data_IF_612858886802
#
_entry.id   IF_612858886802
#
_cell.length_a   1.000
_cell.length_b   1.000
_cell.length_c   1.000
_cell.angle_alpha   90.00
_cell.angle_beta   90.00
_cell.angle_gamma   90.00
#
_symmetry.space_group_name_H-M   'P 1'
#
loop_
_entity.id
_entity.type
_entity.pdbx_description
1 polymer ?
#
# COMPACT_ATOMS: atom_id res chain seq x y z
N UNK A 1 -31.72 16.43 8.65
CA UNK A 1 -31.31 14.78 9.06
C UNK A 1 -30.46 14.44 8.82
N UNK A 2 -29.28 14.46 7.67
CA UNK A 2 -27.75 13.54 7.63
C UNK A 2 -27.20 14.33 8.66
N UNK A 3 -27.03 15.31 9.32
CA UNK A 3 -26.23 16.40 10.34
C UNK A 3 -26.91 16.06 11.59
N UNK A 4 -28.50 15.62 11.56
CA UNK A 4 -28.93 15.26 12.70
C UNK A 4 -28.71 13.98 13.10
N UNK A 5 -28.82 13.21 12.14
CA UNK A 5 -28.05 11.40 11.91
C UNK A 5 -26.66 11.43 12.43
N UNK A 6 -25.94 12.04 12.17
CA UNK A 6 -24.62 12.65 12.76
C UNK A 6 -24.44 12.84 13.74
N UNK A 7 -25.29 14.08 13.79
CA UNK A 7 -25.00 13.93 15.80
C UNK A 7 -25.38 13.11 16.64
N UNK A 8 -26.62 12.49 16.33
CA UNK A 8 -27.45 11.09 16.80
C UNK A 8 -26.47 9.64 17.29
N UNK A 9 -25.42 10.27 15.88
CA UNK A 9 -24.84 8.72 16.24
C UNK A 9 -23.21 9.11 17.22
N UNK A 10 -23.27 10.22 17.47
CA UNK A 10 -21.68 10.90 18.33
C UNK A 10 -21.96 11.19 19.34
N UNK A 11 -23.35 11.64 19.78
CA UNK A 11 -23.89 11.60 21.53
C UNK A 11 -23.77 9.76 22.01
N UNK A 12 -23.99 8.80 21.32
CA UNK A 12 -24.25 7.60 22.10
C UNK A 12 -22.79 7.20 21.31
N UNK A 13 -21.83 6.78 22.41
CA UNK A 13 -20.70 6.54 22.11
C UNK A 13 -20.58 4.51 21.60
N UNK A 14 -20.98 4.46 20.17
CA UNK A 14 -20.72 3.38 19.27
C UNK A 14 -19.29 3.06 19.72
N UNK A 15 -18.90 1.12 19.91
CA UNK A 15 -18.26 0.86 19.99
C UNK A 15 -17.15 0.82 18.73
N UNK A 16 -15.89 1.13 18.47
CA UNK A 16 -15.01 1.01 17.29
C UNK A 16 -15.56 0.39 16.16
N UNK A 17 -15.67 -0.78 16.20
CA UNK A 17 -15.95 -2.08 15.43
C UNK A 17 -17.15 -2.03 14.67
N UNK A 18 -18.26 -1.55 15.55
CA UNK A 18 -18.96 -1.22 14.68
C UNK A 18 -19.69 0.48 14.13
N UNK A 19 -18.68 1.13 14.03
CA UNK A 19 -18.59 2.52 13.43
C UNK A 19 -18.45 2.54 12.13
N UNK A 20 -17.04 1.59 11.87
CA UNK A 20 -17.20 1.14 10.17
C UNK A 20 -17.78 0.77 9.27
N UNK A 21 -18.81 -0.58 10.04
CA UNK A 21 -19.66 -1.33 9.29
C UNK A 21 -21.16 0.20 9.39
N UNK A 22 -21.35 0.45 10.15
CA UNK A 22 -22.53 1.63 9.94
C UNK A 22 -22.15 3.09 9.35
N UNK A 23 -21.19 3.13 9.23
CA UNK A 23 -20.43 3.94 8.61
C UNK A 23 -20.74 3.18 7.04
N UNK A 24 -19.70 2.00 6.50
CA UNK A 24 -20.34 1.39 5.34
C UNK A 24 -21.35 1.41 4.97
N UNK A 25 -22.83 1.10 5.97
CA UNK A 25 -23.62 0.69 5.26
C UNK A 25 -24.72 2.11 5.12
N UNK A 26 -24.23 3.14 5.85
CA UNK A 26 -25.08 4.33 5.87
C UNK A 26 -24.23 4.76 4.11
N UNK A 27 -22.98 4.99 4.05
CA UNK A 27 -22.20 5.51 2.57
C UNK A 27 -22.70 4.77 1.85
N UNK A 28 -23.01 3.39 1.86
CA UNK A 28 -23.80 2.48 1.17
C UNK A 28 -25.25 2.48 0.64
N UNK A 29 -25.97 2.79 1.68
CA UNK A 29 -27.39 3.76 1.32
C UNK A 29 -27.61 4.96 0.62
N UNK A 30 -26.76 5.64 0.34
CA UNK A 30 -26.91 6.82 -0.11
C UNK A 30 -25.94 7.23 -1.70
N UNK A 31 -26.29 6.06 -2.88
CA UNK A 31 -25.33 6.15 -3.68
C UNK A 31 -25.35 7.49 -4.62
N UNK A 32 -26.01 8.40 -4.03
CA UNK A 32 -25.87 9.86 -4.48
C UNK A 32 -25.07 10.92 -3.67
N UNK A 33 -24.46 10.14 -2.61
CA UNK A 33 -23.61 10.94 -1.50
C UNK A 33 -22.29 11.92 -2.32
N UNK A 34 -21.37 11.12 -3.28
CA UNK A 34 -20.77 11.44 -3.87
C UNK A 34 -20.53 12.57 -5.01
N UNK A 35 -22.53 12.26 -5.46
CA UNK A 35 -22.78 13.77 -6.63
C UNK A 35 -22.83 14.77 -5.96
N UNK A 36 -23.61 14.70 -4.35
CA UNK A 36 -23.91 16.38 -4.01
C UNK A 36 -22.64 16.85 -3.05
N UNK A 37 -21.47 15.79 -2.58
CA UNK A 37 -20.27 16.43 -2.16
C UNK A 37 -19.30 16.89 -3.00
N UNK A 38 -19.52 16.44 -4.22
CA UNK A 38 -18.77 17.02 -5.26
C UNK A 38 -19.43 18.44 -5.95
N UNK A 39 -20.57 18.29 -5.88
CA UNK A 39 -21.24 19.66 -6.41
C UNK A 39 -21.34 20.60 -5.23
N UNK A 40 -20.86 20.33 -3.69
CA UNK A 40 -20.74 21.20 -2.61
C UNK A 40 -18.98 21.98 -2.65
N UNK A 41 -18.23 20.69 -3.79
CA UNK A 41 -16.86 21.30 -3.43
C UNK A 41 -16.60 22.47 -4.51
N UNK A 42 -17.66 22.14 -6.12
CA UNK A 42 -17.41 22.98 -6.93
C UNK A 42 -18.07 24.69 -6.44
N UNK A 43 -18.55 24.66 -4.88
CA UNK A 43 -19.55 26.25 -4.49
C UNK A 43 -18.45 26.79 -4.23
N UNK A 44 -16.68 26.07 -3.68
CA UNK A 44 -15.92 26.79 -2.94
C UNK A 44 -15.64 28.01 -3.41
N UNK A 45 -15.53 28.22 -4.65
CA UNK A 45 -15.40 29.63 -5.44
C UNK A 45 -16.70 30.35 -5.32
N UNK A 46 -18.04 30.09 -5.04
CA UNK A 46 -19.25 30.38 -4.94
C UNK A 46 -19.45 31.26 -3.64
N UNK A 47 -19.06 30.18 -2.86
CA UNK A 47 -19.66 30.00 -1.13
C UNK A 47 -18.86 29.83 -0.34
N UNK A 48 -18.49 31.11 0.81
CA UNK A 48 -17.87 30.69 1.88
C UNK A 48 -18.41 29.94 2.63
N UNK A 49 -17.68 28.90 2.62
CA UNK A 49 -17.52 27.35 3.56
C UNK A 49 -16.79 27.53 4.94
N UNK A 50 -16.67 27.38 6.09
CA UNK A 50 -15.75 27.11 7.09
C UNK A 50 -14.76 26.17 6.94
N UNK A 51 -13.72 26.46 7.13
CA UNK A 51 -12.62 25.39 6.86
C UNK A 51 -12.98 24.10 7.26
N UNK A 52 -12.87 23.72 8.52
CA UNK A 52 -13.92 22.59 9.02
C UNK A 52 -14.74 21.78 8.11
N UNK A 53 -15.68 22.45 7.34
CA UNK A 53 -16.47 21.84 6.62
C UNK A 53 -16.04 21.50 5.26
N UNK A 54 -14.83 22.47 4.82
CA UNK A 54 -14.45 22.02 3.70
C UNK A 54 -13.13 20.97 3.75
N UNK A 55 -12.49 20.58 5.29
CA UNK A 55 -11.69 19.76 5.18
C UNK A 55 -12.42 18.54 5.36
N UNK A 56 -13.52 18.06 6.18
CA UNK A 56 -14.53 17.07 6.39
C UNK A 56 -15.25 16.82 4.94
N UNK A 57 -15.31 17.78 4.32
CA UNK A 57 -15.94 17.31 2.98
C UNK A 57 -15.28 16.17 2.26
N UNK A 58 -13.99 17.10 1.67
CA UNK A 58 -12.55 16.21 0.98
C UNK A 58 -12.36 15.31 1.75
N UNK A 59 -12.23 15.23 2.70
CA UNK A 59 -12.05 13.96 3.45
C UNK A 59 -12.84 12.97 3.43
N UNK A 60 -14.20 13.12 3.60
CA UNK A 60 -15.20 12.07 3.28
C UNK A 60 -15.74 11.70 1.71
N UNK A 61 -14.74 12.47 0.94
CA UNK A 61 -14.74 11.97 -0.77
C UNK A 61 -13.66 11.45 -0.71
N UNK A 62 -12.38 11.65 0.02
CA UNK A 62 -11.40 10.40 -0.22
C UNK A 62 -11.54 9.40 0.35
N UNK A 63 -12.49 9.14 1.97
CA UNK A 63 -13.30 8.20 1.87
C UNK A 63 -13.80 7.54 1.47
N UNK A 64 -14.26 7.63 0.57
CA UNK A 64 -15.91 7.55 -0.24
C UNK A 64 -14.83 7.17 -1.73
N UNK A 65 -13.84 7.73 -2.01
CA UNK A 65 -13.15 6.68 -3.41
C UNK A 65 -12.05 5.71 -2.78
N UNK A 66 -11.57 6.05 -1.96
CA UNK A 66 -10.63 5.10 -1.39
C UNK A 66 -11.40 3.62 -1.33
N UNK A 67 -12.74 3.57 -0.48
CA UNK A 67 -13.48 2.66 0.25
C UNK A 67 -14.48 1.75 -1.25
N UNK A 68 -14.59 2.51 -2.04
CA UNK A 68 -15.10 2.08 -3.23
C UNK A 68 -15.08 2.79 -4.29
N UNK A 69 -15.02 1.29 -5.33
CA UNK A 69 -14.07 1.31 -6.46
C UNK A 69 -15.29 2.22 -7.35
N UNK A 70 -16.40 1.90 -7.80
CA UNK A 70 -17.81 2.62 -8.62
C UNK A 70 -17.77 3.72 -8.08
N UNK A 71 -17.94 4.16 -6.99
CA UNK A 71 -18.09 5.52 -6.79
C UNK A 71 -16.56 6.41 -7.18
N UNK A 72 -15.30 5.56 -7.33
CA UNK A 72 -13.78 6.41 -7.80
C UNK A 72 -14.07 6.45 -8.95
N UNK A 73 -15.13 5.24 -9.74
CA UNK A 73 -15.18 5.47 -11.41
C UNK A 73 -16.04 6.47 -11.64
N UNK A 74 -17.11 7.00 -10.39
CA UNK A 74 -18.24 8.26 -10.87
C UNK A 74 -17.49 9.37 -10.79
N UNK A 75 -16.90 9.64 -9.81
CA UNK A 75 -16.26 10.60 -9.74
C UNK A 75 -15.31 10.80 -10.85
N UNK A 76 -14.23 10.17 -11.24
CA UNK A 76 -13.45 10.61 -12.60
C UNK A 76 -14.17 10.55 -13.54
N UNK A 77 -15.32 9.76 -14.12
CA UNK A 77 -15.45 9.59 -15.38
C UNK A 77 -16.69 10.33 -15.60
N UNK A 78 -17.89 10.64 -14.31
CA UNK A 78 -19.52 11.15 -14.80
C UNK A 78 -19.05 12.60 -14.13
N UNK A 79 -17.95 12.88 -13.03
CA UNK A 79 -18.02 14.06 -12.18
C UNK A 79 -17.03 15.06 -12.57
N UNK A 80 -16.30 14.66 -13.73
CA UNK A 80 -14.82 15.12 -14.08
C UNK A 80 -14.17 15.38 -12.77
N UNK A 81 -14.13 14.32 -11.90
CA UNK A 81 -13.01 14.36 -10.73
C UNK A 81 -12.19 15.34 -10.43
N UNK A 82 -11.05 15.29 -11.68
CA UNK A 82 -9.86 15.48 -11.75
C UNK A 82 -10.10 17.10 -11.96
N UNK A 83 -10.70 17.38 -12.28
CA UNK A 83 -10.75 18.71 -12.63
C UNK A 83 -11.73 19.66 -11.71
N UNK A 84 -12.26 18.66 -11.17
CA UNK A 84 -12.33 19.37 -9.72
C UNK A 84 -11.97 19.44 -8.21
N UNK A 85 -11.20 18.34 -8.52
CA UNK A 85 -9.82 18.53 -7.01
C UNK A 85 -8.58 19.64 -7.84
N UNK A 86 -8.66 19.76 -9.01
CA UNK A 86 -7.46 20.57 -9.50
C UNK A 86 -8.28 22.22 -9.57
N UNK A 87 -8.95 22.23 -9.39
CA UNK A 87 -9.89 24.08 -9.24
C UNK A 87 -10.01 24.07 -7.37
N UNK A 88 -10.10 22.98 -6.78
CA UNK A 88 -10.46 22.95 -5.22
C UNK A 88 -8.89 23.46 -4.61
N UNK A 89 -7.69 22.55 -5.31
CA UNK A 89 -6.25 22.99 -5.11
C UNK A 89 -6.18 24.49 -5.28
N UNK A 90 -6.17 24.99 -6.94
CA UNK A 90 -6.08 26.19 -7.00
C UNK A 90 -6.70 27.18 -6.01
N UNK A 91 -7.61 27.08 -6.15
CA UNK A 91 -8.71 27.85 -4.62
C UNK A 91 -7.49 27.72 -3.03
N UNK A 92 -7.24 26.63 -2.49
CA UNK A 92 -6.41 26.11 -1.58
C UNK A 92 -5.39 26.73 -1.90
N UNK A 93 -4.46 26.88 -2.94
CA UNK A 93 -3.44 27.55 -2.99
C UNK A 93 -3.71 28.87 -3.06
N UNK A 94 -4.35 29.66 -3.24
CA UNK A 94 -4.34 31.44 -3.85
C UNK A 94 -4.18 31.35 -4.97
N UNK A 95 -3.95 30.23 -5.75
CA UNK A 95 -3.07 30.47 -7.10
C UNK A 95 -4.18 31.24 -8.06
N UNK A 96 -4.32 32.39 -8.55
CA UNK A 96 -4.87 33.25 -9.65
C UNK A 96 -3.72 32.89 -11.00
N UNK A 97 -4.20 32.84 -11.98
CA UNK A 97 -3.47 32.61 -13.70
C UNK A 97 -2.76 33.75 -13.52
N UNK A 98 -1.95 33.68 -13.36
CA UNK A 98 -0.26 35.20 -13.27
C UNK A 98 0.24 35.33 -12.47
N UNK A 99 -0.15 35.10 -11.08
CA UNK A 99 0.45 35.45 -9.77
C UNK A 99 1.38 34.24 -9.44
N UNK A 100 2.53 34.89 -9.20
CA UNK A 100 3.84 33.79 -8.23
C UNK A 100 2.88 33.54 -6.94
N UNK A 101 3.49 31.90 -7.05
CA UNK A 101 2.87 31.33 -5.47
C UNK A 101 3.33 31.75 -4.33
N UNK A 102 2.35 31.12 -3.51
CA UNK A 102 2.78 31.89 -1.83
C UNK A 102 4.16 31.33 -1.65
N UNK A 103 5.31 32.29 -0.99
CA UNK A 103 6.24 31.34 -0.34
C UNK A 103 5.81 30.36 0.65
N UNK A 104 5.01 30.73 1.46
CA UNK A 104 4.72 29.76 2.64
C UNK A 104 2.75 29.42 2.51
N UNK A 105 2.25 28.80 2.67
CA UNK A 105 1.15 28.12 2.98
C UNK A 105 0.74 28.07 4.78
N UNK A 106 -0.73 28.34 5.01
CA UNK A 106 -1.06 28.76 6.38
C UNK A 106 -1.49 27.45 6.53
N UNK A 107 -1.44 26.73 7.41
CA UNK A 107 -1.51 25.18 7.84
C UNK A 107 -2.90 24.60 7.16
N UNK A 108 -3.76 25.50 7.72
CA UNK A 108 -5.24 25.06 7.45
C UNK A 108 -5.50 24.89 5.59
N UNK A 109 -4.70 25.70 4.55
CA UNK A 109 -4.29 25.14 3.76
C UNK A 109 -3.59 23.94 2.86
N UNK A 110 -2.43 24.03 3.96
CA UNK A 110 -1.49 23.03 4.14
C UNK A 110 -2.39 21.35 3.46
N UNK A 111 -3.39 21.44 5.25
CA UNK A 111 -4.53 20.25 5.72
C UNK A 111 -4.93 20.10 4.18
N UNK A 112 -5.62 20.99 3.64
CA UNK A 112 -6.85 21.16 2.70
C UNK A 112 -6.22 20.52 0.92
N UNK A 113 -4.63 21.31 1.14
CA UNK A 113 -4.13 20.88 -0.45
C UNK A 113 -3.72 19.33 -0.26
N UNK A 114 -3.13 18.53 1.00
CA UNK A 114 -2.68 17.67 1.41
C UNK A 114 -3.85 16.49 1.18
N UNK A 115 -4.85 17.12 1.64
CA UNK A 115 -6.39 15.84 1.20
C UNK A 115 -6.52 15.78 -0.46
N UNK A 116 -6.31 17.15 -0.98
CA UNK A 116 -6.59 16.98 -2.66
C UNK A 116 -6.00 16.08 -3.31
N UNK A 117 -4.79 16.43 -2.57
CA UNK A 117 -3.22 15.80 -3.48
C UNK A 117 -2.83 14.41 -3.21
N UNK A 118 -3.78 13.71 -2.11
CA UNK A 118 -3.64 12.07 -1.53
C UNK A 118 -4.87 11.46 -2.87
N UNK A 119 -5.42 12.10 -3.67
CA UNK A 119 -6.48 11.68 -4.50
C UNK A 119 -5.65 11.73 -5.98
N UNK A 120 -4.00 11.71 -6.38
CA UNK A 120 -3.83 12.19 -7.35
C UNK A 120 -2.85 10.54 -7.52
N UNK A 121 -3.21 8.89 -7.58
CA UNK A 121 -2.51 7.84 -7.24
C UNK A 121 -1.90 7.68 -8.71
N UNK A 122 -1.84 8.68 -9.73
CA UNK A 122 -0.74 8.74 -11.11
C UNK A 122 0.42 9.31 -11.13
N UNK A 123 0.31 10.54 -9.58
CA UNK A 123 1.47 10.96 -9.63
C UNK A 123 2.31 9.70 -8.44
N UNK A 124 2.08 9.39 -8.07
CA UNK A 124 2.86 8.45 -6.73
C UNK A 124 2.88 7.10 -7.39
N UNK A 125 2.22 6.35 -8.41
CA UNK A 125 3.37 5.95 -9.18
C UNK A 125 4.11 5.80 -10.13
N UNK A 126 4.38 7.31 -10.99
CA UNK A 126 5.11 7.60 -11.55
C UNK A 126 6.39 8.10 -10.39
N UNK A 127 6.39 8.37 -9.17
CA UNK A 127 7.44 8.39 -8.51
C UNK A 127 7.68 7.14 -7.59
N UNK A 128 7.09 6.21 -8.07
CA UNK A 128 7.19 4.69 -7.34
C UNK A 128 8.03 3.97 -8.29
N UNK A 129 7.63 4.45 -9.71
CA UNK A 129 7.90 3.80 -10.76
C UNK A 129 10.02 4.11 -10.96
N UNK A 130 9.90 5.92 -10.99
CA UNK A 130 10.89 6.28 -10.88
C UNK A 130 12.18 5.55 -9.47
N UNK A 131 11.34 5.31 -8.21
CA UNK A 131 12.04 5.08 -7.09
C UNK A 131 12.72 3.47 -7.50
N UNK A 132 11.80 2.26 -8.45
CA UNK A 132 12.06 1.25 -8.67
C UNK A 132 13.43 1.18 -8.92
N UNK A 133 13.59 2.00 -10.20
CA UNK A 133 14.69 2.49 -11.04
C UNK A 133 16.13 2.36 -10.30
N UNK A 134 15.98 3.73 -9.30
CA UNK A 134 16.89 4.17 -8.19
C UNK A 134 17.40 2.69 -7.45
N UNK A 135 16.41 2.13 -6.59
CA UNK A 135 16.52 0.67 -5.96
C UNK A 135 17.22 -0.19 -6.71
N UNK A 136 17.25 -0.62 -8.57
CA UNK A 136 17.91 -1.17 -9.21
C UNK A 136 19.42 -0.81 -9.97
N UNK A 137 19.86 0.75 -9.54
CA UNK A 137 21.04 0.99 -10.17
C UNK A 137 21.90 1.17 -8.85
N UNK A 138 22.95 0.88 -9.46
CA UNK A 138 24.45 1.40 -8.48
C UNK A 138 25.15 2.53 -8.36
N UNK A 139 25.08 3.44 -7.45
CA UNK A 139 25.43 4.39 -7.56
C UNK A 139 27.38 4.45 -7.55
N UNK A 140 27.74 5.38 -8.14
CA UNK A 140 29.35 5.53 -7.98
C UNK A 140 29.83 5.41 -6.90
N UNK A 141 30.90 4.64 -6.83
CA UNK A 141 31.78 4.47 -5.81
C UNK A 141 31.02 3.45 -4.28
N UNK A 142 31.47 3.78 -3.15
CA UNK A 142 30.55 3.00 -2.04
C UNK A 142 29.57 3.74 -1.18
N UNK A 143 29.09 4.34 -2.21
CA UNK A 143 27.68 5.15 -1.97
C UNK A 143 26.57 4.72 -1.96
N UNK A 144 26.67 3.43 -2.87
CA UNK A 144 25.63 2.11 -3.28
C UNK A 144 24.10 2.19 -2.07
N UNK A 145 24.75 1.49 -0.86
CA UNK A 145 23.99 1.27 0.49
C UNK A 145 22.94 2.14 0.89
N UNK A 146 24.12 4.08 0.77
CA UNK A 146 23.30 4.89 1.21
C UNK A 146 22.18 5.29 0.24
N UNK A 147 22.63 5.44 -1.06
CA UNK A 147 21.34 5.99 -1.82
C UNK A 147 20.32 4.91 -2.32
N UNK A 148 20.65 3.61 -1.56
CA UNK A 148 19.45 2.80 -1.47
C UNK A 148 18.42 2.79 -0.78
N UNK A 149 19.05 3.78 0.80
CA UNK A 149 18.61 3.17 2.26
C UNK A 149 17.84 4.79 1.74
N UNK A 150 17.80 5.96 1.51
CA UNK A 150 17.08 7.19 0.69
C UNK A 150 16.17 7.17 -0.28
N UNK A 151 16.21 5.86 -0.75
CA UNK A 151 15.06 5.71 -2.08
C UNK A 151 13.93 4.86 -1.27
N UNK A 152 14.81 4.23 -0.06
CA UNK A 152 13.68 3.00 0.64
C UNK A 152 12.83 3.38 1.60
N UNK A 153 13.45 5.41 2.18
CA UNK A 153 12.67 5.77 3.04
C UNK A 153 11.71 6.54 2.37
N UNK A 154 11.70 7.01 1.13
CA UNK A 154 11.02 7.95 0.38
C UNK A 154 9.92 6.89 -0.54
N UNK A 155 10.10 5.21 -0.72
CA UNK A 155 9.11 4.19 -0.76
C UNK A 155 8.29 3.91 0.14
N UNK A 156 8.85 3.92 1.64
CA UNK A 156 7.85 3.81 2.74
C UNK A 156 7.10 4.92 3.30
N UNK A 157 7.51 5.91 2.33
CA UNK A 157 6.30 7.20 2.48
C UNK A 157 5.36 6.92 1.18
N UNK A 158 5.50 6.40 0.66
CA UNK A 158 4.28 6.09 -0.57
C UNK A 158 2.83 5.42 0.02
N UNK A 159 1.71 5.70 -0.67
CA UNK A 159 0.43 5.15 -0.36
C UNK A 159 0.26 3.97 -0.72
N UNK A 160 0.41 2.61 0.02
CA UNK A 160 0.20 0.98 -0.19
C UNK A 160 -0.50 0.52 -1.47
N UNK A 161 -1.11 1.11 -1.76
CA UNK A 161 -1.73 0.74 -3.30
C UNK A 161 -0.86 1.15 -4.56
N UNK A 162 0.58 1.58 -4.20
CA UNK A 162 1.04 2.42 -5.37
C UNK A 162 2.44 1.26 -5.40
N UNK A 163 2.49 0.74 -4.33
CA UNK A 163 3.68 -0.27 -4.03
C UNK A 163 3.49 -1.40 -5.42
N UNK A 164 2.39 -1.86 -5.91
CA UNK A 164 2.06 -2.61 -6.85
C UNK A 164 3.06 -2.45 -8.10
N UNK A 165 3.72 -0.93 -8.41
CA UNK A 165 4.31 -0.76 -9.28
C UNK A 165 6.07 -1.46 -9.46
N UNK A 166 6.40 -1.44 -7.95
CA UNK A 166 7.44 -2.77 -8.13
C UNK A 166 7.47 -4.03 -8.36
N UNK A 167 6.56 -4.45 -8.90
CA UNK A 167 6.31 -6.06 -9.44
C UNK A 167 5.66 -5.73 -10.77
N UNK A 168 5.77 -4.94 -11.54
CA UNK A 168 4.92 -4.46 -12.69
C UNK A 168 6.18 -5.22 -13.90
N UNK A 169 7.31 -4.89 -13.51
CA UNK A 169 8.42 -5.82 -14.56
C UNK A 169 8.04 -6.61 -15.16
N UNK A 170 8.10 -6.80 -16.45
CA UNK A 170 8.27 -7.66 -17.76
C UNK A 170 9.43 -8.39 -17.47
N UNK A 171 9.40 -9.72 -17.09
CA UNK A 171 10.71 -10.74 -17.28
C UNK A 171 11.73 -10.66 -18.18
N UNK A 172 12.63 -10.36 -18.18
CA UNK A 172 13.27 -10.74 -19.16
C UNK A 172 14.74 -11.57 -18.95
N UNK A 173 15.63 -11.75 -20.21
CA UNK A 173 16.52 -13.28 -19.49
C UNK A 173 17.21 -12.48 -18.62
N UNK A 174 17.84 -13.50 -18.01
CA UNK A 174 19.01 -12.85 -16.39
C UNK A 174 18.00 -12.55 -15.56
N UNK A 175 16.56 -12.05 -15.49
CA UNK A 175 15.69 -11.85 -14.30
C UNK A 175 15.70 -12.36 -13.35
N UNK A 176 15.19 -12.36 -11.84
CA UNK A 176 15.09 -13.12 -11.11
C UNK A 176 13.70 -13.30 -11.26
N UNK A 177 13.49 -14.72 -11.48
CA UNK A 177 11.84 -14.98 -11.51
C UNK A 177 11.29 -15.83 -10.70
N UNK A 178 9.86 -15.39 -10.15
CA UNK A 178 9.60 -16.47 -9.17
C UNK A 178 8.04 -16.65 -9.55
N UNK A 179 7.52 -17.55 -9.99
CA UNK A 179 6.22 -18.12 -10.62
C UNK A 179 5.53 -17.16 -11.36
N UNK A 180 6.34 -17.02 -12.81
CA UNK A 180 6.31 -16.31 -14.18
C UNK A 180 6.32 -14.51 -13.52
N UNK A 181 7.19 -14.53 -12.61
CA UNK A 181 6.91 -12.62 -12.11
C UNK A 181 8.27 -12.28 -11.89
N UNK A 182 8.53 -11.19 -12.16
CA UNK A 182 10.09 -10.58 -11.91
C UNK A 182 10.30 -9.97 -10.53
N UNK A 183 11.12 -10.58 -9.92
CA UNK A 183 11.43 -10.40 -8.05
C UNK A 183 12.44 -10.14 -8.47
N UNK A 184 13.24 -9.18 -9.24
CA UNK A 184 15.12 -8.18 -9.09
C UNK A 184 14.38 -7.06 -7.70
N UNK A 185 13.74 -6.37 -7.87
CA UNK A 185 13.69 -5.23 -7.12
C UNK A 185 13.19 -5.71 -5.58
N UNK A 186 12.58 -6.81 -5.03
CA UNK A 186 12.25 -7.52 -4.08
C UNK A 186 13.55 -8.15 -3.68
N UNK A 187 14.41 -8.79 -4.37
CA UNK A 187 16.10 -9.51 -4.35
C UNK A 187 16.64 -8.79 -4.00
N UNK A 188 16.56 -7.30 -4.56
CA UNK A 188 17.59 -6.20 -4.04
C UNK A 188 17.04 -5.52 -2.46
N UNK A 189 16.02 -5.21 -2.90
CA UNK A 189 15.35 -4.80 -1.20
C UNK A 189 15.75 -5.76 0.14
N UNK A 190 15.30 -6.93 -0.54
CA UNK A 190 15.98 -7.95 0.90
C UNK A 190 17.25 -8.27 1.37
N UNK A 191 18.54 -8.29 -0.15
CA UNK A 191 19.69 -7.97 0.56
C UNK A 191 19.90 -6.73 0.88
N UNK A 192 19.02 -5.67 0.48
CA UNK A 192 19.21 -4.19 0.95
C UNK A 192 19.11 -4.41 2.44
N UNK A 193 17.74 -5.24 3.03
CA UNK A 193 17.41 -5.18 4.35
C UNK A 193 18.90 -6.39 5.01
N UNK A 194 19.21 -7.14 4.40
CA UNK A 194 20.41 -8.30 5.14
C UNK A 194 21.28 -7.32 5.53
N UNK A 195 21.96 -6.79 4.52
CA UNK A 195 22.90 -5.56 5.25
C UNK A 195 22.93 -4.65 5.94
N UNK A 196 21.49 -4.20 5.92
CA UNK A 196 21.04 -3.25 7.32
C UNK A 196 20.75 -3.92 8.34
N UNK A 197 20.38 -5.44 8.33
CA UNK A 197 20.72 -6.20 9.90
C UNK A 197 21.91 -6.37 10.38
N UNK A 198 23.32 -6.51 9.86
CA UNK A 198 24.12 -6.83 10.33
C UNK A 198 24.77 -5.51 10.93
N UNK A 199 24.10 -4.46 10.46
CA UNK A 199 24.55 -3.54 11.41
C UNK A 199 24.16 -2.23 12.55
N UNK A 200 24.38 -2.92 13.89
CA UNK A 200 23.58 -2.83 14.94
C UNK A 200 23.40 -1.60 15.65
N UNK A 201 23.93 -0.28 15.05
CA UNK A 201 23.56 0.91 15.39
C UNK A 201 22.06 1.84 14.13
N UNK A 202 21.47 2.36 14.79
CA UNK A 202 20.27 3.04 14.16
C UNK A 202 18.83 1.90 13.18
N UNK A 203 19.29 0.65 13.70
CA UNK A 203 18.41 -0.19 13.21
C UNK A 203 16.75 0.54 13.15
N UNK A 204 16.37 1.26 14.01
CA UNK A 204 14.72 1.85 13.73
C UNK A 204 14.85 2.57 12.27
N UNK A 205 15.42 3.44 12.28
CA UNK A 205 15.36 4.33 10.57
C UNK A 205 15.76 3.33 9.82
N UNK A 206 16.66 2.58 9.39
CA UNK A 206 17.01 1.49 8.64
C UNK A 206 16.60 0.64 8.02
N UNK A 207 15.68 0.05 9.32
CA UNK A 207 15.25 -1.59 8.65
C UNK A 207 13.29 -1.21 8.78
N UNK A 208 12.90 -0.01 9.37
CA UNK A 208 11.75 0.16 9.41
C UNK A 208 11.20 0.46 8.19
N UNK A 209 11.83 0.97 7.40
CA UNK A 209 10.80 1.22 5.83
C UNK A 209 11.27 0.83 4.90
N UNK A 210 12.08 -0.60 4.80
CA UNK A 210 12.45 -1.42 4.41
C UNK A 210 11.56 -2.83 4.74
N UNK A 211 11.31 -3.21 6.00
CA UNK A 211 10.52 -4.11 6.56
C UNK A 211 8.95 -3.52 6.07
N UNK A 212 8.53 -2.47 6.16
CA UNK A 212 7.21 -1.90 5.82
C UNK A 212 6.98 -2.18 4.40
N UNK A 213 8.29 -1.82 3.37
CA UNK A 213 7.71 -1.78 1.81
C UNK A 213 7.97 -2.77 1.46
N UNK A 214 8.44 -3.90 2.31
CA UNK A 214 8.60 -5.58 1.94
C UNK A 214 7.01 -6.53 2.68
N UNK A 215 6.67 -5.94 3.51
CA UNK A 215 5.46 -6.56 4.21
C UNK A 215 4.07 -6.09 3.84
N UNK A 216 4.16 -5.15 2.81
CA UNK A 216 3.39 -4.96 2.11
C UNK A 216 3.13 -5.33 0.78
N UNK A 217 4.09 -5.93 -0.16
CA UNK A 217 4.32 -6.26 -1.46
C UNK A 217 3.80 -7.41 -1.03
N UNK A 218 4.39 -8.26 0.22
CA UNK A 218 3.47 -9.62 0.66
C UNK A 218 2.51 -9.55 0.88
N UNK A 219 1.17 -8.60 1.43
CA UNK A 219 0.38 -8.55 1.98
C UNK A 219 -0.49 -8.98 -0.05
N UNK A 220 -0.29 -8.19 -0.66
CA UNK A 220 -0.88 -7.23 -1.87
C UNK A 220 -0.32 -8.58 -3.02
N UNK A 221 0.37 -9.24 -3.01
CA UNK A 221 1.12 -9.76 -3.83
C UNK A 221 1.30 -11.73 -3.36
N UNK A 222 0.58 -12.35 -4.16
CA UNK A 222 0.92 -13.78 -3.64
C UNK A 222 2.13 -14.13 -4.22
N UNK A 223 2.87 -14.39 -5.55
CA UNK A 223 4.07 -14.42 -5.98
C UNK A 223 4.83 -13.84 -5.26
N UNK A 224 5.14 -12.49 -4.71
CA UNK A 224 5.96 -11.83 -3.92
C UNK A 224 5.98 -12.25 -2.31
N UNK A 225 5.04 -12.90 -1.68
CA UNK A 225 4.78 -13.24 -0.35
C UNK A 225 5.53 -14.76 -0.86
N UNK A 226 5.71 -15.82 -1.34
CA UNK A 226 5.85 -17.00 -1.53
C UNK A 226 7.52 -17.33 -1.57
N UNK A 227 7.84 -15.88 -2.24
CA UNK A 227 9.44 -15.77 -2.56
C UNK A 227 9.98 -15.57 -1.55
N UNK A 228 9.46 -14.27 -0.74
CA UNK A 228 9.59 -13.74 0.71
C UNK A 228 9.70 -15.05 1.76
N UNK A 229 8.79 -15.90 1.70
CA UNK A 229 8.79 -16.75 2.46
C UNK A 229 9.58 -17.81 2.00
N UNK A 230 10.09 -18.42 1.04
CA UNK A 230 11.27 -19.02 0.66
C UNK A 230 12.77 -18.74 0.84
N UNK A 231 12.90 -17.14 0.73
CA UNK A 231 13.92 -16.81 1.20
C UNK A 231 14.33 -15.72 2.61
N UNK A 232 13.03 -16.11 3.47
CA UNK A 232 13.14 -15.68 4.74
C UNK A 232 14.19 -15.74 5.87
N UNK A 233 14.60 -14.88 5.84
CA UNK A 233 15.82 -15.18 7.07
C UNK A 233 15.33 -14.93 8.65
N UNK A 234 14.74 -16.60 8.95
CA UNK A 234 13.89 -16.48 10.14
C UNK A 234 14.90 -16.58 11.45
N UNK A 235 16.42 -16.79 11.45
CA UNK A 235 16.61 -16.41 12.78
C UNK A 235 17.31 -15.13 12.58
N UNK A 236 17.49 -13.98 11.96
CA UNK A 236 17.76 -12.87 12.35
C UNK A 236 16.45 -11.75 12.70
N UNK A 237 15.26 -11.94 11.87
CA UNK A 237 14.22 -11.08 11.86
C UNK A 237 13.69 -11.75 13.43
N UNK A 238 13.53 -13.31 13.93
CA UNK A 238 13.16 -13.71 14.93
C UNK A 238 13.91 -12.98 16.17
N UNK A 239 15.48 -12.22 16.24
CA UNK A 239 15.95 -11.42 17.46
C UNK A 239 15.38 -10.39 17.14
N UNK A 240 14.90 -9.96 16.43
CA UNK A 240 14.32 -8.53 16.56
C UNK A 240 12.90 -8.57 17.22
N UNK A 241 12.36 -9.45 17.29
CA UNK A 241 11.26 -9.47 18.12
C UNK A 241 11.51 -9.70 19.61
N UNK A 242 12.57 -9.40 20.08
CA UNK A 242 13.30 -9.35 21.40
C UNK A 242 14.30 -8.09 21.43
N UNK A 243 14.01 -7.38 20.71
CA UNK A 243 14.77 -5.67 20.55
C UNK A 243 13.94 -5.08 21.94
N UNK A 244 14.95 -4.50 21.92
CA UNK A 244 14.34 -3.31 23.32
C UNK A 244 13.33 -2.35 22.23
N UNK A 245 13.09 -2.31 21.36
CA UNK A 245 13.02 -0.60 20.62
C UNK A 245 11.44 -1.28 20.40
N UNK A 246 10.62 -0.91 20.97
CA UNK A 246 9.12 -1.55 20.03
C UNK A 246 8.50 -1.36 18.79
N UNK A 247 8.94 -0.08 18.27
CA UNK A 247 8.61 -0.04 16.75
C UNK A 247 9.17 -0.72 15.96
N UNK A 248 10.39 -1.00 16.25
CA UNK A 248 11.34 -2.25 15.42
C UNK A 248 10.84 -3.35 15.37
N UNK A 249 10.83 -4.04 17.22
CA UNK A 249 9.38 -4.89 17.57
C UNK A 249 8.44 -5.79 16.80
N UNK A 250 7.38 -4.13 16.37
CA UNK A 250 6.65 -4.04 15.73
C UNK A 250 6.31 -4.66 14.55
N UNK A 251 7.36 -3.53 13.86
CA UNK A 251 7.37 -3.87 12.20
C UNK A 251 7.95 -5.48 12.13
N UNK A 252 8.65 -5.86 12.76
CA UNK A 252 9.64 -7.10 12.38
C UNK A 252 8.04 -8.22 12.94
N UNK A 253 7.36 -7.97 13.58
CA UNK A 253 6.32 -8.86 13.81
C UNK A 253 5.48 -8.55 12.51
N UNK A 254 5.04 -7.72 12.25
CA UNK A 254 3.99 -7.65 11.60
C UNK A 254 4.88 -8.05 10.42
N UNK A 255 5.63 -7.70 9.53
CA UNK A 255 6.53 -8.80 8.15
C UNK A 255 6.14 -9.94 8.81
N UNK A 256 6.60 -10.99 9.98
CA UNK A 256 6.66 -12.47 9.95
C UNK A 256 5.02 -13.10 10.04
N UNK A 257 4.08 -12.15 10.35
CA UNK A 257 2.46 -12.18 10.30
C UNK A 257 2.31 -12.78 9.71
N UNK A 258 2.58 -11.64 8.17
CA UNK A 258 2.21 -12.03 6.96
C UNK A 258 2.27 -13.44 6.17
N UNK A 259 3.51 -14.15 6.75
CA UNK A 259 3.81 -15.70 6.43
C UNK A 259 3.24 -16.43 7.07
N UNK A 260 2.50 -16.59 8.17
CA UNK A 260 1.52 -17.40 8.80
C UNK A 260 0.40 -18.07 8.42
N UNK A 261 0.50 -19.48 8.49
CA UNK A 261 -1.15 -19.55 7.97
C UNK A 261 -2.11 -19.92 9.05
N UNK A 262 -3.00 -19.06 8.60
CA UNK A 262 -4.47 -18.20 9.52
C UNK A 262 -4.77 -19.81 10.25
N UNK A 263 -4.78 -20.69 9.51
CA UNK A 263 -5.38 -22.40 10.24
C UNK A 263 -4.35 -23.60 11.53
N UNK A 264 -3.44 -22.80 10.64
CA UNK A 264 -2.10 -23.57 11.75
C UNK A 264 -1.85 -22.38 12.54
N UNK A 265 -1.73 -21.57 12.21
CA UNK A 265 -1.33 -20.08 13.70
C UNK A 265 0.57 -20.36 13.37
N UNK A 266 0.80 -20.99 12.12
CA UNK A 266 2.23 -21.40 12.23
C UNK A 266 2.76 -21.00 10.97
N UNK A 267 4.06 -20.67 10.65
CA UNK A 267 4.93 -20.64 9.55
C UNK A 267 5.08 -22.09 8.98
N UNK A 268 4.64 -22.77 8.04
CA UNK A 268 5.05 -24.27 7.75
C UNK A 268 6.19 -23.91 6.96
N UNK A 269 7.21 -25.01 7.31
CA UNK A 269 7.88 -25.17 6.28
C UNK A 269 7.78 -25.79 4.45
N UNK A 270 7.85 -25.29 3.46
CA UNK A 270 7.98 -26.20 2.56
C UNK A 270 8.26 -27.42 2.67
N UNK A 271 6.84 -28.51 2.32
CA UNK A 271 7.44 -29.96 2.23
C UNK A 271 8.11 -30.19 0.93
N UNK A 272 9.34 -31.06 1.06
CA UNK A 272 10.33 -31.34 -0.02
C UNK A 272 9.82 -32.16 -0.86
N UNK A 273 9.96 -31.84 -2.40
CA UNK A 273 9.53 -32.25 -3.69
C UNK A 273 8.96 -33.44 -3.24
N UNK A 274 7.83 -33.70 -3.65
CA UNK A 274 7.30 -35.04 -3.68
C UNK A 274 7.78 -36.14 -4.52
N UNK A 275 8.32 -35.43 -5.88
CA UNK A 275 8.96 -36.18 -6.76
C UNK A 275 10.65 -36.32 -6.85
N UNK A 276 11.10 -35.67 -5.62
CA UNK A 276 12.12 -35.50 -5.45
C UNK A 276 13.07 -37.02 -5.12
N UNK A 277 13.93 -37.11 -6.27
CA UNK A 277 14.85 -38.43 -6.35
C UNK A 277 13.91 -39.85 -6.94
N UNK A 278 12.35 -39.35 -7.36
CA UNK A 278 11.86 -40.32 -8.73
C UNK A 278 12.36 -40.64 -9.92
N UNK A 279 11.90 -41.39 -10.72
CA UNK A 279 12.29 -41.33 -12.14
C UNK A 279 10.83 -41.45 -12.68
N UNK A 280 11.45 -40.77 -14.04
CA UNK A 280 10.04 -40.53 -14.81
C UNK A 280 9.17 -41.43 -14.70
N UNK A 281 9.29 -42.33 -15.13
CA UNK A 281 8.25 -43.74 -15.46
C UNK A 281 7.73 -43.59 -13.67
N UNK A 282 8.11 -43.58 -12.22
CA UNK A 282 7.54 -43.59 -11.33
C UNK A 282 6.64 -42.08 -11.05
N UNK A 283 6.81 -40.84 -11.75
CA UNK A 283 6.29 -40.07 -11.71
C UNK A 283 5.00 -39.60 -12.67
N UNK A 284 4.99 -40.47 -13.97
CA UNK A 284 3.82 -40.54 -14.11
C UNK A 284 3.03 -42.19 -14.02
N UNK A 285 3.85 -42.66 -13.45
CA UNK A 285 2.68 -44.23 -12.37
C UNK A 285 2.06 -43.16 -11.25
N UNK A 286 2.59 -41.89 -10.28
CA UNK A 286 2.13 -40.95 -9.70
C UNK A 286 0.60 -40.54 -10.18
N UNK A 287 0.97 -39.98 -11.31
CA UNK A 287 0.11 -38.87 -12.05
C UNK A 287 -1.06 -39.85 -12.32
N UNK A 288 -0.99 -41.08 -12.98
CA UNK A 288 -1.99 -42.07 -13.31
C UNK A 288 -2.78 -42.25 -12.37
N UNK A 289 -2.40 -42.55 -10.79
CA UNK A 289 -2.87 -43.14 -9.58
C UNK A 289 -3.47 -41.69 -8.97
N UNK A 290 -3.04 -40.54 -9.06
CA UNK A 290 -3.86 -39.48 -8.84
C UNK A 290 -4.79 -39.00 -9.66
N UNK A 291 -5.35 -39.57 -10.90
CA UNK A 291 -6.09 -39.19 -12.00
C UNK A 291 -7.35 -40.34 -11.47
N UNK A 292 -6.52 -41.24 -11.40
CA UNK A 292 -7.79 -42.12 -11.23
C UNK A 292 -8.54 -42.19 -9.74
N UNK A 293 -8.15 -41.47 -8.70
CA UNK A 293 -8.39 -40.87 -7.44
C UNK A 293 -9.30 -39.82 -7.55
N UNK A 294 -9.43 -38.45 -8.57
CA UNK A 294 -10.23 -38.03 -9.22
C UNK A 294 -11.54 -38.15 -9.75
N UNK A 295 -11.42 -39.05 -10.51
CA UNK A 295 -12.55 -39.78 -11.00
C UNK A 295 -13.51 -40.55 -10.08
N UNK A 296 -12.67 -41.29 -9.19
CA UNK A 296 -13.99 -41.77 -7.78
C UNK A 296 -14.12 -40.73 -7.23
N UNK A 297 -14.10 -39.57 -6.92
CA UNK A 297 -14.60 -38.38 -6.59
C UNK A 297 -15.28 -37.24 -6.98
N UNK A 298 -15.72 -37.45 -8.14
CA UNK A 298 -16.84 -37.27 -9.34
C UNK A 298 -17.59 -38.09 -9.11
#
# INVERSE_FOLDING_TARGET
>A
RLAELLVSALEPGLPPSRRTIWLQSVLAAEAGLVVRLAERVRLYRQRSFPHDVQFFDLRLLFLLTALRADVRQQLFQELQGVHLLTEALELTLGMTPGERPPELLPPQETERAMEILKEDTALYRHLGTLLRHCVMVAAAGDRTEEFHGHTVNLLGNLPLKCLDVLLTLEPHEGSLEFLGVNMDVIGVLLSFLEKRLHQTHRLKESVAPALSVLTECARVHRPARKFLKAQLLRNKLVRLMTHLDTDVKRVAAEFLFVFINPVTGRVEEKPPDPTEGMTEEQKEHEAMKLVTMFDRLS
#
